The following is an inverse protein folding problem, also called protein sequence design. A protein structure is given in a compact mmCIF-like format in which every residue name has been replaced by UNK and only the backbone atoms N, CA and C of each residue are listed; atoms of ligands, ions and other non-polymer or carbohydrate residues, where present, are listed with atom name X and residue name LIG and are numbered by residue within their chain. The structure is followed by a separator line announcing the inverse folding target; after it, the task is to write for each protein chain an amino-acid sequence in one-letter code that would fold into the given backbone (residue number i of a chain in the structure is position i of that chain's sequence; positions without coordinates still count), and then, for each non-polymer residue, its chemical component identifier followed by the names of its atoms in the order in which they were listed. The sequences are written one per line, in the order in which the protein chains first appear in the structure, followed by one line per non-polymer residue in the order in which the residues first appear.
data_IF_325689063844
#
_entry.id   IF_325689063844
#
_cell.length_a   1.000
_cell.length_b   1.000
_cell.length_c   1.000
_cell.angle_alpha   90.00
_cell.angle_beta   90.00
_cell.angle_gamma   90.00
#
_symmetry.space_group_name_H-M   'P 1'
#
loop_
_entity.id
_entity.type
_entity.pdbx_description
1 polymer ?
#
# COMPACT_ATOMS: atom_id res chain seq x y z
N UNK A 1 -6.50 -20.26 -24.30
CA UNK A 1 -7.36 -20.62 -23.38
C UNK A 1 -8.93 -19.48 -24.20
N UNK A 2 -9.33 -20.07 -24.77
CA UNK A 2 -11.07 -19.91 -25.30
C UNK A 2 -12.13 -19.27 -24.23
N UNK A 3 -11.47 -17.41 -24.44
CA UNK A 3 -12.10 -16.41 -23.85
C UNK A 3 -13.82 -16.73 -23.73
N UNK A 4 -14.64 -17.62 -25.05
CA UNK A 4 -15.75 -17.62 -25.11
C UNK A 4 -16.78 -18.41 -24.46
N UNK A 5 -15.97 -19.12 -22.84
CA UNK A 5 -16.43 -19.49 -22.24
C UNK A 5 -16.69 -18.75 -20.78
N UNK A 6 -16.58 -17.64 -20.96
CA UNK A 6 -16.37 -16.71 -20.08
C UNK A 6 -17.80 -15.51 -20.25
N UNK A 7 -18.18 -15.16 -18.89
CA UNK A 7 -19.41 -13.85 -19.46
C UNK A 7 -18.96 -12.83 -18.74
N UNK A 8 -18.79 -11.42 -18.84
CA UNK A 8 -19.03 -10.38 -17.99
C UNK A 8 -20.46 -9.36 -17.63
N UNK A 9 -21.17 -9.60 -16.53
CA UNK A 9 -22.16 -8.82 -16.46
C UNK A 9 -21.99 -7.21 -16.62
N UNK A 10 -23.10 -6.89 -17.28
CA UNK A 10 -23.41 -5.67 -18.07
C UNK A 10 -22.82 -4.91 -16.56
N UNK A 11 -22.34 -3.63 -16.46
CA UNK A 11 -22.44 -2.74 -15.18
C UNK A 11 -23.99 -2.19 -15.35
N UNK A 12 -23.88 -1.49 -13.83
CA UNK A 12 -25.25 -0.79 -13.80
C UNK A 12 -25.16 0.85 -15.04
N UNK A 13 -25.61 0.81 -15.53
CA UNK A 13 -25.96 2.08 -16.72
C UNK A 13 -25.56 3.44 -15.72
N UNK A 14 -26.58 3.81 -14.27
CA UNK A 14 -26.94 4.47 -13.56
C UNK A 14 -25.14 5.13 -13.10
N UNK A 15 -24.47 4.20 -12.82
CA UNK A 15 -23.17 4.83 -12.68
C UNK A 15 -22.04 5.01 -13.78
N UNK A 16 -22.55 5.00 -14.70
CA UNK A 16 -21.92 5.42 -16.28
C UNK A 16 -22.53 6.73 -16.45
N UNK A 17 -21.23 7.78 -17.01
CA UNK A 17 -21.46 9.51 -17.56
C UNK A 17 -22.44 8.98 -18.80
N UNK A 18 -23.30 9.98 -18.52
CA UNK A 18 -23.80 10.09 -19.84
C UNK A 18 -23.40 10.37 -21.06
N UNK A 19 -22.49 11.18 -21.06
CA UNK A 19 -21.52 11.17 -22.37
C UNK A 19 -20.44 10.46 -21.92
N UNK A 20 -20.06 9.31 -22.30
CA UNK A 20 -18.63 8.96 -22.61
C UNK A 20 -17.48 9.30 -23.43
N UNK A 21 -18.29 10.16 -24.41
CA UNK A 21 -17.46 10.71 -25.27
C UNK A 21 -16.87 12.16 -25.32
N UNK A 22 -17.04 12.60 -24.19
CA UNK A 22 -16.51 13.34 -23.18
C UNK A 22 -15.03 13.50 -22.45
N UNK A 23 -15.24 12.07 -21.71
CA UNK A 23 -14.32 11.59 -21.05
C UNK A 23 -12.68 11.52 -21.85
N UNK A 24 -11.70 11.97 -21.38
CA UNK A 24 -10.48 11.73 -21.79
C UNK A 24 -10.26 10.53 -22.48
N UNK A 25 -9.22 10.32 -23.36
CA UNK A 25 -8.99 8.81 -24.08
C UNK A 25 -8.63 7.57 -23.34
N UNK A 26 -7.80 7.46 -22.03
CA UNK A 26 -7.54 6.53 -21.27
C UNK A 26 -8.99 5.93 -20.58
N UNK A 27 -9.50 6.67 -19.43
CA UNK A 27 -11.03 6.22 -19.19
C UNK A 27 -11.94 6.15 -20.42
N UNK A 28 -12.20 6.82 -21.46
CA UNK A 28 -13.40 6.57 -22.24
C UNK A 28 -13.47 5.03 -22.73
N UNK A 29 -12.02 4.77 -23.45
CA UNK A 29 -11.68 3.39 -23.67
C UNK A 29 -12.08 2.43 -22.41
N UNK A 30 -12.21 2.44 -21.44
CA UNK A 30 -12.48 1.43 -20.21
C UNK A 30 -13.83 1.39 -20.27
N UNK A 31 -14.52 2.57 -20.22
CA UNK A 31 -15.96 2.26 -20.22
C UNK A 31 -16.36 2.10 -21.55
N UNK A 32 -15.89 2.47 -22.50
CA UNK A 32 -16.58 1.71 -24.17
C UNK A 32 -16.73 0.07 -23.86
N UNK A 33 -15.28 -0.46 -23.11
CA UNK A 33 -14.77 -1.74 -23.11
C UNK A 33 -16.14 -2.37 -21.46
N UNK A 34 -16.70 -2.00 -21.08
CA UNK A 34 -17.60 -2.12 -19.80
C UNK A 34 -19.02 -2.10 -19.97
N UNK A 35 -19.21 -0.89 -21.18
CA UNK A 35 -20.31 -0.88 -21.76
C UNK A 35 -20.56 -1.60 -22.76
N UNK A 36 -19.96 -2.29 -23.54
CA UNK A 36 -19.33 -3.53 -24.85
C UNK A 36 -20.00 -4.65 -24.08
N UNK A 37 -19.87 -5.03 -22.83
CA UNK A 37 -19.23 -6.36 -21.69
C UNK A 37 -18.70 -7.60 -23.31
N UNK A 38 -19.32 -8.58 -22.75
CA UNK A 38 -18.39 -9.97 -23.24
C UNK A 38 -19.58 -10.40 -24.62
N UNK A 39 -18.93 -10.84 -25.50
CA UNK A 39 -19.79 -11.62 -26.64
C UNK A 39 -20.47 -12.90 -25.92
N UNK A 40 -20.42 -13.49 -24.84
CA UNK A 40 -21.00 -14.73 -24.20
C UNK A 40 -22.23 -14.06 -23.71
N UNK A 41 -23.16 -14.70 -23.98
CA UNK A 41 -24.21 -14.56 -22.19
C UNK A 41 -24.05 -14.79 -20.98
N UNK A 42 -24.42 -14.19 -20.58
CA UNK A 42 -24.49 -14.77 -18.88
C UNK A 42 -24.74 -16.10 -18.68
N UNK A 43 -25.91 -16.15 -19.39
CA UNK A 43 -26.73 -17.49 -18.99
C UNK A 43 -26.53 -19.20 -19.60
N UNK A 44 -25.48 -18.53 -20.69
CA UNK A 44 -24.54 -19.80 -21.71
C UNK A 44 -23.43 -19.81 -20.88
N UNK A 45 -22.49 -19.11 -20.23
CA UNK A 45 -21.65 -19.10 -20.22
C UNK A 45 -21.28 -20.23 -19.09
N UNK A 46 -19.61 -21.07 -19.24
CA UNK A 46 -19.22 -21.70 -17.82
C UNK A 46 -19.56 -21.30 -16.65
N UNK A 47 -18.65 -19.96 -16.90
CA UNK A 47 -18.18 -19.09 -15.62
C UNK A 47 -18.44 -17.59 -16.00
N UNK A 48 -18.78 -16.44 -14.84
CA UNK A 48 -19.20 -15.06 -14.85
C UNK A 48 -18.41 -14.35 -14.61
N UNK A 49 -18.26 -13.38 -14.29
CA UNK A 49 -17.78 -12.40 -13.56
C UNK A 49 -18.28 -10.98 -13.36
N UNK A 50 -18.41 -10.52 -12.14
CA UNK A 50 -19.03 -8.87 -12.21
C UNK A 50 -18.06 -7.90 -11.89
N UNK A 51 -18.20 -6.25 -11.90
CA UNK A 51 -17.76 -5.40 -10.93
C UNK A 51 -19.26 -4.77 -10.44
N UNK A 52 -19.24 -5.12 -9.28
CA UNK A 52 -19.92 -4.75 -8.28
C UNK A 52 -19.79 -3.27 -7.70
N UNK A 53 -19.64 -2.68 -7.83
CA UNK A 53 -19.78 -0.81 -7.08
C UNK A 53 -20.55 -0.62 -6.24
N UNK A 54 -19.80 0.70 -5.71
CA UNK A 54 -21.08 0.80 -4.11
C UNK A 54 -21.63 -0.25 -3.56
N UNK A 55 -20.32 -1.02 -3.38
CA UNK A 55 -20.49 -1.96 -1.76
C UNK A 55 -19.63 -1.81 -1.13
N UNK A 56 -20.14 -1.56 0.18
CA UNK A 56 -18.94 -2.01 1.58
C UNK A 56 -19.20 -3.38 2.34
N UNK A 57 -18.28 -3.99 2.20
CA UNK A 57 -18.41 -5.42 2.88
C UNK A 57 -18.57 -4.78 4.14
N UNK A 58 -19.54 -5.52 5.22
CA UNK A 58 -19.86 -5.21 6.68
C UNK A 58 -19.89 -6.75 7.17
N UNK A 59 -19.85 -7.91 6.48
CA UNK A 59 -20.00 -9.09 7.86
C UNK A 59 -19.51 -10.42 6.71
N UNK A 60 -18.98 -11.26 7.02
CA UNK A 60 -18.38 -12.75 6.34
C UNK A 60 -19.37 -13.86 6.84
N UNK A 61 -20.67 -14.50 6.68
CA UNK A 61 -21.69 -15.29 7.15
C UNK A 61 -20.98 -16.73 6.93
N UNK A 62 -20.88 -17.39 8.03
CA UNK A 62 -20.66 -18.63 8.02
C UNK A 62 -21.73 -19.69 7.15
N UNK A 63 -21.30 -20.68 6.07
CA UNK A 63 -22.13 -21.45 5.70
C UNK A 63 -23.17 -22.38 6.68
N UNK A 64 -24.28 -22.44 6.42
CA UNK A 64 -25.40 -23.17 7.21
C UNK A 64 -25.04 -24.72 7.37
N UNK A 65 -24.60 -25.16 6.25
CA UNK A 65 -24.12 -26.54 5.94
C UNK A 65 -22.93 -27.30 6.74
N UNK A 66 -21.68 -26.02 6.36
CA UNK A 66 -20.42 -25.97 6.89
C UNK A 66 -19.80 -24.43 7.26
N UNK A 67 -20.49 -24.54 8.87
CA UNK A 67 -19.98 -23.47 9.75
C UNK A 67 -18.48 -22.96 9.80
N UNK A 68 -17.80 -23.73 9.64
CA UNK A 68 -16.23 -23.55 8.99
C UNK A 68 -15.69 -22.86 7.78
N UNK A 69 -16.88 -23.05 7.01
CA UNK A 69 -16.97 -22.36 5.53
C UNK A 69 -17.30 -21.07 5.28
N UNK A 70 -17.00 -20.00 4.51
CA UNK A 70 -18.17 -18.90 4.57
C UNK A 70 -19.02 -19.39 3.58
N UNK A 71 -20.41 -18.97 3.79
CA UNK A 71 -21.31 -18.98 3.21
C UNK A 71 -21.86 -17.74 2.06
N UNK A 72 -22.10 -16.60 2.51
CA UNK A 72 -22.09 -15.32 1.90
C UNK A 72 -21.37 -14.52 2.75
N UNK A 73 -21.47 -13.25 1.46
CA UNK A 73 -21.02 -12.05 2.34
C UNK A 73 -21.97 -10.60 2.37
N UNK A 74 -22.26 -10.01 3.47
CA UNK A 74 -23.03 -9.02 3.43
C UNK A 74 -22.16 -7.89 3.01
N UNK A 75 -23.12 -6.91 2.26
CA UNK A 75 -22.80 -5.47 2.31
C UNK A 75 -23.60 -4.74 1.92
N UNK A 76 -23.10 -3.67 2.84
CA UNK A 76 -24.00 -2.26 2.59
C UNK A 76 -23.90 -1.40 1.37
N UNK A 77 -24.86 -1.14 0.93
CA UNK A 77 -24.67 -0.33 -0.34
C UNK A 77 -24.82 1.32 0.26
N UNK A 78 -24.00 1.78 -1.20
CA UNK A 78 -23.21 2.63 -0.55
C UNK A 78 -23.56 3.67 -1.78
N UNK A 79 -23.59 4.95 -1.66
CA UNK A 79 -23.72 5.98 -2.70
C UNK A 79 -22.37 6.99 -2.71
N UNK A 80 -22.28 7.56 -3.93
CA UNK A 80 -21.47 8.90 -4.41
C UNK A 80 -21.66 9.92 -3.80
N UNK A 81 -21.75 11.03 -3.03
CA UNK A 81 -21.99 12.01 -2.37
C UNK A 81 -20.89 13.34 -2.84
N UNK A 82 -21.09 14.56 -2.67
CA UNK A 82 -22.67 14.85 -3.49
C UNK A 82 -23.04 14.59 -4.91
N UNK A 83 -21.29 14.55 -5.77
CA UNK A 83 -21.36 14.32 -6.93
C UNK A 83 -21.03 13.17 -7.38
N UNK A 84 -21.55 12.08 -7.85
CA UNK A 84 -20.91 10.46 -8.59
C UNK A 84 -19.91 10.76 -9.49
N UNK A 85 -20.08 11.94 -10.12
CA UNK A 85 -18.94 11.68 -10.94
C UNK A 85 -17.87 12.39 -10.61
N UNK A 86 -17.52 13.80 -9.56
CA UNK A 86 -16.60 14.38 -8.68
C UNK A 86 -15.53 13.22 -8.13
N UNK A 87 -14.32 13.82 -8.99
CA UNK A 87 -13.20 12.57 -8.22
C UNK A 87 -12.72 12.83 -6.93
N UNK A 88 -13.52 13.78 -6.28
CA UNK A 88 -13.41 13.85 -4.61
C UNK A 88 -14.73 13.29 -4.28
N UNK A 89 -15.54 13.14 -4.74
CA UNK A 89 -16.81 12.25 -4.34
C UNK A 89 -16.31 11.28 -3.08
N UNK A 90 -17.04 11.11 -2.26
CA UNK A 90 -17.14 10.18 -1.20
C UNK A 90 -18.01 8.88 -0.82
N UNK A 91 -18.26 7.93 -0.56
CA UNK A 91 -18.51 6.66 -0.51
C UNK A 91 -19.63 7.08 1.14
N UNK A 92 -20.35 7.03 0.61
CA UNK A 92 -21.64 7.08 2.36
C UNK A 92 -22.36 6.13 1.76
N UNK A 93 -22.47 5.14 3.09
CA UNK A 93 -24.05 4.16 3.06
C UNK A 93 -25.17 4.94 3.31
N UNK A 94 -26.11 3.83 2.46
CA UNK A 94 -27.38 4.30 2.27
C UNK A 94 -28.43 3.47 3.67
N UNK A 95 -27.83 2.59 4.73
CA UNK A 95 -28.21 1.66 5.51
C UNK A 95 -28.89 0.38 4.92
N UNK A 96 -29.16 0.15 3.59
CA UNK A 96 -29.91 -1.11 3.18
C UNK A 96 -28.11 -1.89 2.60
N UNK A 97 -28.75 -3.20 2.99
CA UNK A 97 -27.61 -3.91 2.54
C UNK A 97 -28.12 -5.46 1.85
N UNK A 98 -26.92 -5.84 1.10
CA UNK A 98 -27.83 -6.89 0.49
C UNK A 98 -26.46 -8.67 0.93
N UNK A 99 -26.74 -9.70 0.66
CA UNK A 99 -26.31 -10.89 1.17
C UNK A 99 -25.57 -11.70 -0.55
N UNK A 100 -24.46 -11.51 -0.57
CA UNK A 100 -23.85 -12.17 -1.64
C UNK A 100 -23.66 -13.72 -1.57
N UNK A 101 -23.70 -14.84 -1.99
CA UNK A 101 -23.74 -16.10 -1.79
C UNK A 101 -22.27 -16.46 -2.22
N UNK A 102 -21.33 -16.56 -1.56
CA UNK A 102 -19.69 -16.78 -1.22
C UNK A 102 -19.35 -17.90 -0.86
N UNK A 103 -18.41 -18.67 -1.29
CA UNK A 103 -17.82 -19.86 -0.90
C UNK A 103 -16.04 -19.48 -0.40
N UNK A 104 -15.72 -18.05 -1.37
CA UNK A 104 -14.30 -17.82 -1.10
C UNK A 104 -14.09 -16.15 -1.03
N UNK A 105 -13.28 -15.35 -0.35
CA UNK A 105 -13.14 -14.57 -0.52
C UNK A 105 -11.53 -13.91 -0.20
N UNK A 106 -11.30 -12.75 -1.14
CA UNK A 106 -9.48 -12.54 -1.16
C UNK A 106 -9.96 -11.11 -1.16
N UNK A 107 -9.19 -10.34 0.45
CA UNK A 107 -8.93 -9.17 0.21
C UNK A 107 -7.96 -8.43 -0.49
N UNK A 108 -8.24 -7.29 -1.29
CA UNK A 108 -7.69 -6.50 -2.52
C UNK A 108 -7.65 -4.98 -1.49
N UNK A 109 -7.81 -4.61 -0.41
CA UNK A 109 -8.23 -3.66 -0.46
C UNK A 109 -6.98 -2.37 0.06
N UNK A 110 -5.75 -2.71 -0.88
CA UNK A 110 -4.40 -1.65 -0.34
C UNK A 110 -4.17 -1.89 0.83
N UNK A 111 -3.15 -1.43 1.48
CA UNK A 111 -2.34 -1.14 2.27
C UNK A 111 -1.98 0.12 3.33
N UNK A 112 -2.08 0.12 4.71
CA UNK A 112 -1.69 1.46 4.84
C UNK A 112 -0.44 1.44 5.87
N UNK A 113 0.35 2.19 5.80
CA UNK A 113 1.39 2.23 6.88
C UNK A 113 1.01 2.80 8.25
N UNK A 114 1.87 1.96 9.16
CA UNK A 114 2.04 1.99 10.36
C UNK A 114 3.13 2.90 11.39
N UNK A 115 2.91 3.28 12.48
CA UNK A 115 3.99 4.26 12.35
C UNK A 115 5.20 3.06 13.69
N UNK A 116 5.92 2.97 13.65
CA UNK A 116 6.78 1.82 14.18
C UNK A 116 7.04 2.72 15.60
N UNK A 117 7.06 1.69 16.75
CA UNK A 117 7.37 1.79 17.97
C UNK A 117 8.39 2.56 18.34
N UNK A 118 7.93 3.34 19.11
CA UNK A 118 9.15 4.56 19.45
C UNK A 118 9.27 5.42 18.81
N UNK A 119 8.21 5.68 17.74
CA UNK A 119 8.23 7.32 16.93
C UNK A 119 8.14 7.97 17.99
N UNK A 120 6.88 8.43 18.58
CA UNK A 120 6.95 9.26 19.43
C UNK A 120 8.06 9.66 20.10
N UNK A 121 8.81 8.90 20.66
CA UNK A 121 9.93 9.44 21.72
C UNK A 121 11.15 9.20 21.11
N UNK A 122 11.20 9.05 19.71
CA UNK A 122 11.94 9.35 19.09
C UNK A 122 11.88 11.40 18.30
N UNK A 123 10.92 11.62 18.69
CA UNK A 123 10.47 12.73 18.17
C UNK A 123 9.77 12.81 16.43
N UNK A 124 9.80 11.56 16.31
CA UNK A 124 8.89 11.87 14.72
C UNK A 124 7.85 11.79 14.79
N UNK A 125 7.38 12.39 13.92
CA UNK A 125 5.27 12.58 13.94
C UNK A 125 5.25 11.75 12.67
N UNK A 126 3.87 10.91 13.41
CA UNK A 126 3.52 9.78 12.55
C UNK A 126 1.88 10.28 12.53
N UNK A 127 1.21 10.12 11.35
CA UNK A 127 0.03 10.48 10.79
C UNK A 127 -1.14 8.96 11.04
N UNK A 128 -1.46 8.78 11.81
CA UNK A 128 -2.51 7.72 11.61
C UNK A 128 -3.43 7.19 10.86
N UNK A 129 -3.98 8.38 10.85
CA UNK A 129 -5.25 8.57 9.54
C UNK A 129 -4.71 7.72 7.78
N UNK A 130 -3.79 9.04 7.62
CA UNK A 130 -3.21 8.81 6.71
C UNK A 130 -2.35 7.62 6.22
N UNK A 131 -1.46 7.56 7.44
CA UNK A 131 -0.33 6.53 7.15
C UNK A 131 0.45 6.88 6.68
N UNK A 132 1.16 7.83 6.98
CA UNK A 132 2.13 8.99 6.63
C UNK A 132 3.03 9.69 7.70
N UNK A 133 4.16 9.77 7.79
CA UNK A 133 5.21 11.18 8.18
C UNK A 133 4.65 12.36 7.67
N UNK A 134 4.12 13.34 8.26
CA UNK A 134 3.97 14.46 7.70
C UNK A 134 5.09 15.51 6.88
N UNK A 135 5.14 15.93 5.99
CA UNK A 135 6.05 16.59 5.15
C UNK A 135 5.75 17.51 4.07
N UNK A 136 6.97 17.83 3.69
CA UNK A 136 6.73 19.07 2.25
C UNK A 136 6.23 18.59 1.08
N UNK A 137 6.00 17.65 0.63
CA UNK A 137 6.00 16.65 -0.26
C UNK A 137 7.54 16.51 -0.98
N UNK A 138 8.83 17.33 -0.74
CA UNK A 138 9.72 17.02 -1.13
C UNK A 138 10.30 16.09 -0.31
N UNK A 139 9.94 15.83 1.01
CA UNK A 139 10.25 14.75 1.91
C UNK A 139 10.75 14.96 3.33
N UNK A 140 10.98 16.49 3.19
CA UNK A 140 11.61 17.47 4.88
C UNK A 140 10.12 16.88 5.38
N UNK A 141 10.77 16.11 6.67
CA UNK A 141 9.69 16.01 7.93
C UNK A 141 8.95 17.39 8.92
N UNK A 142 7.60 17.31 8.50
CA UNK A 142 7.14 19.02 9.35
C UNK A 142 7.12 18.29 10.67
N UNK A 143 6.88 19.36 11.35
CA UNK A 143 6.14 19.55 13.03
C UNK A 143 5.21 19.81 12.77
N UNK A 144 3.65 18.56 12.85
CA UNK A 144 2.17 19.54 12.84
C UNK A 144 1.83 19.82 14.40
N UNK A 145 2.87 19.35 15.34
CA UNK A 145 2.58 19.82 17.14
C UNK A 145 2.73 21.38 17.03
N UNK A 146 3.28 22.31 16.29
CA UNK A 146 3.08 23.81 16.07
C UNK A 146 2.44 24.93 15.08
N UNK A 147 1.50 24.30 14.83
CA UNK A 147 0.89 25.17 13.94
C UNK A 147 1.32 25.22 12.89
N UNK A 148 0.65 26.29 12.39
CA UNK A 148 0.49 26.84 10.96
C UNK A 148 1.32 28.10 11.82
N UNK A 149 2.48 28.94 11.99
CA UNK A 149 3.28 29.73 12.34
C UNK A 149 3.15 30.74 10.86
N UNK A 150 3.02 32.44 11.61
CA UNK A 150 3.39 33.26 10.38
C UNK A 150 5.07 32.84 9.48
N UNK A 151 5.73 32.17 10.21
CA UNK A 151 6.82 32.21 9.71
C UNK A 151 7.15 30.63 8.89
N UNK A 152 6.35 30.15 8.17
CA UNK A 152 6.23 29.13 7.39
C UNK A 152 6.15 27.80 8.13
N UNK A 153 6.10 26.72 7.24
CA UNK A 153 6.11 25.11 7.89
C UNK A 153 7.13 25.06 8.39
N UNK A 154 7.36 24.89 9.74
CA UNK A 154 8.62 24.22 10.50
C UNK A 154 9.10 22.77 10.21
N UNK A 155 10.47 22.91 9.40
CA UNK A 155 10.85 21.47 9.43
C UNK A 155 11.51 20.84 10.24
N UNK A 156 11.69 20.04 10.59
CA UNK A 156 12.36 19.21 11.98
C UNK A 156 13.70 18.84 11.41
N UNK A 157 15.00 19.80 11.79
CA UNK A 157 16.14 19.49 11.21
C UNK A 157 16.92 18.07 10.50
N UNK A 158 17.03 17.84 9.48
CA UNK A 158 18.03 16.65 9.28
C UNK A 158 16.84 15.66 9.16
N UNK A 159 15.82 15.95 9.49
CA UNK A 159 14.76 14.80 9.06
C UNK A 159 13.58 14.18 7.73
N UNK A 160 14.23 13.24 7.11
CA UNK A 160 13.51 12.98 5.88
C UNK A 160 12.99 11.60 5.55
N UNK A 161 11.71 11.61 4.92
CA UNK A 161 11.48 10.65 4.27
C UNK A 161 10.73 10.17 2.96
N UNK A 162 10.41 8.73 2.32
CA UNK A 162 10.80 8.97 1.35
C UNK A 162 9.58 7.62 0.45
N UNK A 163 9.06 7.52 -0.38
CA UNK A 163 8.28 6.50 -0.46
C UNK A 163 6.78 5.97 0.01
N UNK A 164 6.71 5.11 0.42
CA UNK A 164 5.57 5.22 1.41
C UNK A 164 4.88 5.79 2.67
N UNK A 165 5.49 6.14 3.30
CA UNK A 165 5.60 6.83 4.84
C UNK A 165 5.77 8.25 4.36
N UNK A 166 6.33 8.46 3.20
CA UNK A 166 5.97 10.39 2.90
C UNK A 166 4.86 10.61 2.01
N UNK A 167 3.97 9.38 0.86
CA UNK A 167 2.81 9.80 -0.24
C UNK A 167 1.81 8.80 0.29
N UNK A 168 2.19 7.72 1.30
CA UNK A 168 1.23 6.84 1.57
C UNK A 168 1.30 5.84 0.09
N UNK A 169 0.49 4.21 0.49
CA UNK A 169 0.88 3.22 -0.32
C UNK A 169 0.17 3.54 -1.72
N UNK A 170 0.46 4.72 -2.41
CA UNK A 170 0.37 4.73 -3.68
C UNK A 170 1.14 4.92 -4.66
N UNK A 171 0.82 4.52 -6.00
CA UNK A 171 1.92 4.87 -7.33
C UNK A 171 2.26 3.29 -7.42
N UNK A 172 3.38 2.70 -8.57
CA UNK A 172 3.72 2.52 -9.05
C UNK A 172 5.36 2.64 -8.97
N UNK A 173 6.04 1.41 -9.74
CA UNK A 173 7.80 1.79 -9.57
C UNK A 173 8.37 3.00 -10.14
N UNK A 174 7.83 3.47 -11.02
CA UNK A 174 8.46 4.37 -12.00
C UNK A 174 8.08 5.68 -11.00
N UNK A 175 6.80 5.74 -9.90
CA UNK A 175 6.93 7.10 -8.94
C UNK A 175 6.98 6.86 -8.32
N UNK A 176 7.55 5.83 -7.00
CA UNK A 176 8.67 5.38 -6.60
C UNK A 176 9.86 5.86 -6.76
N UNK A 177 10.75 5.70 -7.86
CA UNK A 177 11.88 6.14 -8.31
C UNK A 177 11.85 7.59 -8.32
N UNK A 178 10.91 8.47 -9.29
CA UNK A 178 10.90 9.87 -8.90
C UNK A 178 10.57 10.94 -7.49
N UNK A 179 9.96 10.14 -6.99
CA UNK A 179 9.51 10.40 -5.24
C UNK A 179 10.87 10.19 -4.71
N UNK A 180 11.61 9.04 -4.51
CA UNK A 180 13.04 9.15 -3.89
C UNK A 180 14.11 10.22 -4.41
N UNK A 181 14.13 10.11 -5.81
CA UNK A 181 14.92 11.30 -6.30
C UNK A 181 14.33 12.73 -5.64
N UNK A 182 13.49 13.33 -5.77
CA UNK A 182 13.18 14.52 -5.50
C UNK A 182 13.49 14.49 -3.34
N UNK A 183 13.45 13.65 -2.90
CA UNK A 183 13.89 13.56 -1.54
C UNK A 183 15.60 13.43 -1.45
N UNK A 184 16.21 12.74 -2.22
CA UNK A 184 17.70 12.87 -2.76
C UNK A 184 17.75 14.63 -2.62
N UNK A 185 17.21 14.75 -4.03
CA UNK A 185 17.66 16.15 -4.44
C UNK A 185 17.29 17.26 -3.23
N UNK A 186 16.27 17.01 -2.16
CA UNK A 186 15.87 17.23 -1.10
C UNK A 186 17.18 17.87 0.02
N UNK A 187 17.68 16.59 -0.03
CA UNK A 187 18.74 16.82 0.90
C UNK A 187 19.72 17.59 0.49
N UNK A 188 20.08 16.67 -0.70
CA UNK A 188 21.22 17.23 -0.94
C UNK A 188 21.44 19.09 -1.08
N UNK A 189 20.40 20.01 -1.64
CA UNK A 189 19.64 21.11 -1.58
C UNK A 189 19.88 21.55 -0.09
N UNK A 190 19.48 20.64 0.94
CA UNK A 190 19.84 21.45 2.33
C UNK A 190 21.32 21.25 2.70
N UNK A 191 21.91 20.07 2.11
CA UNK A 191 23.70 20.36 2.64
C UNK A 191 24.45 21.07 2.01
N UNK A 192 24.10 22.31 0.83
CA UNK A 192 25.07 23.05 0.24
C UNK A 192 24.75 24.26 0.98
N UNK A 193 23.41 24.27 1.06
CA UNK A 193 22.72 25.77 1.64
C UNK A 193 23.61 25.29 3.20
N UNK A 194 23.89 24.58 3.74
CA UNK A 194 23.97 24.19 5.20
C UNK A 194 22.67 24.52 6.11
N UNK A 195 21.67 23.83 5.98
CA UNK A 195 20.91 24.05 6.67
C UNK A 195 21.31 23.23 7.95
N UNK A 196 20.59 23.39 9.26
CA UNK A 196 20.73 22.50 10.00
C UNK A 196 20.66 21.31 10.09
N UNK A 197 21.17 20.01 10.66
CA UNK A 197 20.80 18.54 10.78
C UNK A 197 21.03 18.29 11.91
N UNK A 198 20.11 17.97 12.73
CA UNK A 198 19.83 16.72 14.32
C UNK A 198 21.00 16.96 15.08
N UNK A 199 22.14 16.25 14.18
CA UNK A 199 23.12 16.45 15.12
C UNK A 199 24.38 17.15 15.19
N UNK A 200 23.88 19.14 15.08
CA UNK A 200 24.77 19.71 15.43
C UNK A 200 26.45 19.49 15.85
N UNK A 201 27.93 19.74 15.23
CA UNK A 201 28.83 19.19 14.93
C UNK A 201 28.90 19.62 16.89
N UNK A 202 29.22 18.86 17.58
CA UNK A 202 29.24 19.04 18.77
C UNK A 202 30.84 17.59 19.25
N UNK A 203 32.17 17.83 18.20
CA UNK A 203 33.01 17.08 18.44
C UNK A 203 33.08 15.63 19.03
N UNK A 204 32.07 14.92 18.97
CA UNK A 204 31.89 13.84 19.49
C UNK A 204 31.94 12.79 18.27
N UNK A 205 32.93 12.01 17.34
CA UNK A 205 32.40 11.08 16.69
C UNK A 205 31.42 9.80 17.10
N UNK A 206 30.51 9.99 16.15
CA UNK A 206 29.06 8.83 16.41
C UNK A 206 29.51 7.79 16.15
N UNK A 207 30.19 6.36 16.77
CA UNK A 207 30.33 5.43 16.55
C UNK A 207 29.20 4.34 15.71
N UNK A 208 28.16 4.91 15.17
CA UNK A 208 27.07 4.52 14.80
C UNK A 208 26.77 3.02 15.02
N UNK A 209 26.73 1.55 14.31
CA UNK A 209 26.51 0.72 14.65
C UNK A 209 27.70 -0.18 15.61
N UNK A 210 29.06 0.19 15.64
CA UNK A 210 29.50 -0.10 16.69
C UNK A 210 29.48 0.53 17.88
N UNK A 211 28.53 1.65 18.28
CA UNK A 211 28.46 2.34 19.52
C UNK A 211 27.17 1.39 20.31
N UNK A 212 26.48 0.83 19.57
CA UNK A 212 25.54 0.35 19.46
C UNK A 212 25.51 -1.28 19.76
N UNK A 213 26.54 -2.16 18.58
CA UNK A 213 25.93 -3.41 18.75
C UNK A 213 26.13 -4.16 19.85
N UNK A 214 26.65 -3.72 21.08
CA UNK A 214 26.93 -4.74 22.33
C UNK A 214 25.62 -4.99 23.31
N UNK A 215 24.55 -3.52 23.23
CA UNK A 215 23.36 -3.47 23.89
C UNK A 215 22.56 -4.44 23.06
N UNK A 216 22.80 -3.97 21.59
CA UNK A 216 21.84 -4.94 20.67
C UNK A 216 21.99 -6.37 21.26
N UNK A 217 22.91 -6.99 21.19
CA UNK A 217 23.61 -8.12 21.35
C UNK A 217 23.06 -8.31 22.74
N UNK A 218 23.09 -7.91 23.87
CA UNK A 218 22.61 -7.82 24.73
C UNK A 218 20.96 -8.39 25.19
N UNK A 219 20.28 -7.52 23.86
CA UNK A 219 18.51 -7.49 23.88
C UNK A 219 18.87 -8.66 22.85
N UNK A 220 19.53 -9.59 22.80
CA UNK A 220 18.98 -10.82 21.76
C UNK A 220 19.32 -10.46 20.35
N UNK A 221 19.31 -8.87 19.84
CA UNK A 221 19.17 -8.82 18.46
C UNK A 221 20.66 -9.70 17.57
N UNK A 222 20.12 -10.14 16.86
CA UNK A 222 21.37 -10.50 15.97
C UNK A 222 21.40 -9.79 14.24
N UNK A 223 22.43 -8.97 13.93
CA UNK A 223 22.55 -8.42 13.10
C UNK A 223 22.97 -9.33 11.64
N UNK A 224 21.94 -9.11 10.50
CA UNK A 224 22.11 -9.74 9.32
C UNK A 224 22.98 -8.75 8.25
N UNK A 225 23.95 -9.25 7.86
CA UNK A 225 24.95 -8.24 6.73
C UNK A 225 24.57 -8.54 5.77
N UNK A 226 24.86 -7.88 4.93
CA UNK A 226 24.53 -8.08 2.69
C UNK A 226 25.41 -9.47 2.74
N UNK A 227 26.87 -9.65 3.88
CA UNK A 227 27.30 -11.15 3.35
C UNK A 227 26.37 -12.52 3.72
N UNK A 228 25.78 -12.07 4.90
CA UNK A 228 24.78 -13.07 5.21
C UNK A 228 23.72 -13.09 4.69
N UNK A 229 22.84 -12.18 3.91
CA UNK A 229 21.85 -11.83 2.75
C UNK A 229 22.10 -12.53 1.90
N UNK A 230 23.11 -12.40 0.98
CA UNK A 230 24.02 -13.07 0.15
C UNK A 230 24.03 -14.52 -0.07
N UNK A 231 23.90 -15.26 1.20
CA UNK A 231 24.30 -16.66 1.64
C UNK A 231 22.85 -17.12 1.52
N UNK A 232 21.88 -16.48 2.33
CA UNK A 232 20.46 -16.97 2.07
C UNK A 232 19.95 -16.59 0.91
N UNK A 233 20.04 -15.97 0.04
CA UNK A 233 19.79 -15.63 -1.21
C UNK A 233 20.56 -16.92 -2.17
N UNK A 234 21.72 -16.89 -2.05
CA UNK A 234 21.85 -18.14 -3.00
C UNK A 234 21.48 -19.73 -2.63
N UNK A 235 21.30 -20.13 -1.28
CA UNK A 235 20.15 -21.24 -0.82
C UNK A 235 18.78 -20.98 -1.48
N UNK A 236 18.05 -19.91 -0.92
CA UNK A 236 16.81 -19.83 -1.88
C UNK A 236 16.90 -20.35 -3.11
N UNK A 237 17.81 -19.58 -4.25
CA UNK A 237 18.08 -19.60 -5.73
C UNK A 237 17.96 -21.20 -5.59
N UNK A 238 19.48 -22.24 -5.43
CA UNK A 238 19.48 -23.10 -4.88
C UNK A 238 18.17 -24.60 -4.77
N UNK A 239 17.83 -23.85 -3.87
CA UNK A 239 16.48 -24.49 -3.45
C UNK A 239 15.22 -24.54 -4.74
N UNK A 240 15.03 -22.90 -5.60
CA UNK A 240 14.17 -22.86 -6.22
C UNK A 240 14.36 -24.11 -7.36
N UNK A 241 15.82 -24.16 -7.68
CA UNK A 241 16.60 -24.55 -9.17
C UNK A 241 15.61 -26.18 -8.89
N UNK A 242 16.34 -26.67 -7.96
CA UNK A 242 15.55 -28.16 -7.59
C UNK A 242 14.13 -28.30 -7.70
N UNK A 243 13.43 -27.42 -7.94
CA UNK A 243 11.88 -27.40 -7.98
C UNK A 243 11.52 -27.19 -9.25
N UNK A 244 12.27 -26.49 -10.24
CA UNK A 244 12.21 -26.11 -11.86
C UNK A 244 11.34 -24.29 -11.30
N UNK A 245 12.03 -24.13 -9.81
CA UNK A 245 11.45 -22.40 -9.59
C UNK A 245 12.97 -21.48 -9.93
N UNK A 246 12.56 -20.02 -10.23
CA UNK A 246 13.79 -19.31 -10.06
C UNK A 246 13.96 -19.35 -8.42
N UNK A 247 13.06 -19.48 -7.71
CA UNK A 247 13.46 -19.49 -6.27
C UNK A 247 12.49 -20.19 -5.09
N UNK A 248 13.18 -20.52 -4.21
CA UNK A 248 12.07 -20.75 -3.57
C UNK A 248 12.00 -20.43 -1.67
N UNK A 249 11.89 -19.14 -1.49
CA UNK A 249 12.05 -18.26 -0.38
C UNK A 249 11.50 -19.35 0.70
N UNK A 250 12.66 -18.87 2.15
CA UNK A 250 12.47 -19.29 3.15
C UNK A 250 10.82 -18.29 3.66
N UNK A 251 9.99 -18.97 4.23
CA UNK A 251 8.77 -18.49 4.89
C UNK A 251 8.94 -17.91 6.27
N UNK A 252 9.99 -18.55 7.40
CA UNK A 252 10.67 -18.48 8.53
C UNK A 252 11.53 -17.39 8.81
N UNK A 253 11.92 -16.74 9.60
CA UNK A 253 13.38 -15.96 9.73
C UNK A 253 14.27 -17.13 11.05
N UNK A 254 13.74 -18.00 11.39
CA UNK A 254 14.75 -19.51 12.01
C UNK A 254 15.40 -20.06 11.01
N UNK A 255 14.34 -20.08 9.72
CA UNK A 255 15.09 -21.12 8.84
C UNK A 255 16.09 -20.41 7.80
N UNK A 256 15.78 -18.93 7.76
CA UNK A 256 16.92 -18.23 7.05
C UNK A 256 18.13 -18.06 7.85
N UNK A 257 17.62 -17.80 9.23
CA UNK A 257 19.31 -17.63 10.16
C UNK A 257 20.18 -19.43 10.42
N UNK A 258 19.38 -20.04 10.35
CA UNK A 258 19.71 -21.48 10.30
C UNK A 258 21.11 -21.82 8.96
N UNK A 259 20.69 -20.68 7.98
CA UNK A 259 22.00 -20.60 6.80
C UNK A 259 22.98 -20.42 7.38
N UNK A 260 23.28 -19.06 8.36
CA UNK A 260 24.19 -18.56 8.60
C UNK A 260 24.98 -19.24 9.56
N UNK A 261 24.50 -20.18 10.41
CA UNK A 261 25.18 -20.94 11.55
C UNK A 261 26.09 -21.96 10.41
#
# INVERSE_FOLDING_TARGET
MKLSSVAFHPIDETLMPEDISKLPRPPRRIMEILKKGSSASVSSAEKSWSLDFCRSPTMFNPSVSRPSQLGSVTFEKTSLSPDPFDPAAKAVGTGESIDIPSSLAFRSIGYKSEGLPGFSDLGVPFNDRLGIIPNDQMGRVINDNEGWSDYGTKHIPGMYCAGWVKRGPTGVIASTMQDAFSTADAITEDWYSHVPFLNPENGNSRLGWDGVKEEAGKRGCRRVSWQDWQKIDSVEKSRGQSKCKEREKFTRIKDMLAVLD
#
